data_IF_338345881938
#
_entry.id   IF_338345881938
#
_cell.length_a   1.000
_cell.length_b   1.000
_cell.length_c   1.000
_cell.angle_alpha   90.00
_cell.angle_beta   90.00
_cell.angle_gamma   90.00
#
_symmetry.space_group_name_H-M   'P 1'
#
loop_
_entity.id
_entity.type
_entity.pdbx_description
1 polymer ?
#
# COMPACT_ATOMS: atom_id res chain seq x y z
N UNK A 1 -89.74 1.79 27.55
CA UNK A 1 -88.96 1.36 28.22
C UNK A 1 -88.76 1.76 29.51
N UNK A 2 -89.33 1.57 30.96
CA UNK A 2 -89.35 1.04 32.24
C UNK A 2 -87.51 1.67 32.58
N UNK A 3 -87.71 2.67 33.33
CA UNK A 3 -88.01 2.78 34.68
C UNK A 3 -86.37 2.52 35.45
N UNK A 4 -86.49 3.58 36.70
CA UNK A 4 -86.05 3.39 38.27
C UNK A 4 -84.29 3.43 37.98
N UNK A 5 -83.62 3.72 38.97
CA UNK A 5 -83.85 4.66 40.23
C UNK A 5 -82.09 4.56 41.15
N UNK A 6 -81.88 5.44 41.92
CA UNK A 6 -80.88 5.36 43.20
C UNK A 6 -79.52 4.58 42.96
N UNK A 7 -79.07 5.35 43.60
CA UNK A 7 -78.51 6.19 44.62
C UNK A 7 -77.24 5.85 45.93
N UNK A 8 -76.76 6.91 46.06
CA UNK A 8 -76.18 6.67 47.90
C UNK A 8 -74.85 5.78 47.66
N UNK A 9 -73.66 6.14 48.34
CA UNK A 9 -73.35 6.87 49.78
C UNK A 9 -72.04 7.33 49.96
N UNK A 10 -71.22 8.20 49.79
CA UNK A 10 -71.03 8.64 51.41
C UNK A 10 -69.54 7.79 51.74
N UNK A 11 -68.33 8.86 52.25
CA UNK A 11 -68.00 8.67 54.15
C UNK A 11 -66.50 8.43 53.11
N UNK A 12 -65.64 8.86 53.70
CA UNK A 12 -64.26 9.47 54.24
C UNK A 12 -63.26 8.59 54.89
N UNK A 13 -61.89 9.17 55.00
CA UNK A 13 -61.22 9.42 55.54
C UNK A 13 -59.67 7.83 55.57
N UNK A 14 -58.83 8.41 55.46
CA UNK A 14 -57.69 8.41 56.48
C UNK A 14 -56.00 8.64 55.72
N UNK A 15 -55.23 9.77 57.05
CA UNK A 15 -53.98 10.18 56.43
C UNK A 15 -53.19 8.75 56.79
N UNK A 16 -51.97 8.41 56.69
CA UNK A 16 -50.71 8.50 57.97
C UNK A 16 -49.70 9.21 57.38
N UNK A 17 -48.93 9.67 58.03
CA UNK A 17 -47.51 10.92 57.96
C UNK A 17 -46.45 9.15 57.52
N UNK A 18 -45.16 9.70 57.26
CA UNK A 18 -43.73 9.07 57.67
C UNK A 18 -42.40 10.38 56.86
N UNK A 19 -42.23 10.85 57.62
CA UNK A 19 -40.52 10.81 57.77
C UNK A 19 -39.60 11.36 57.13
N UNK A 20 -38.72 12.81 57.82
CA UNK A 20 -37.65 13.14 56.98
C UNK A 20 -36.78 12.40 57.59
N UNK A 21 -35.58 12.35 56.41
CA UNK A 21 -34.20 11.47 56.49
C UNK A 21 -33.34 12.11 55.41
N UNK A 22 -32.07 12.65 56.31
CA UNK A 22 -31.10 13.61 56.57
C UNK A 22 -30.66 13.18 54.67
N UNK A 23 -30.44 14.47 53.63
CA UNK A 23 -29.42 14.30 52.58
C UNK A 23 -28.16 14.67 52.81
N UNK A 24 -27.83 13.34 52.92
CA UNK A 24 -25.85 13.59 52.79
C UNK A 24 -25.56 13.71 51.61
N UNK A 25 -24.76 15.17 51.70
CA UNK A 25 -24.31 15.49 50.27
C UNK A 25 -22.78 14.89 49.88
N UNK A 26 -23.14 13.57 49.39
CA UNK A 26 -21.91 12.67 48.38
C UNK A 26 -21.34 13.98 47.53
N UNK A 27 -20.48 14.03 47.84
CA UNK A 27 -19.50 14.68 46.37
C UNK A 27 -19.36 13.57 45.40
N UNK A 28 -20.36 13.63 44.60
CA UNK A 28 -20.44 12.94 44.06
C UNK A 28 -19.78 13.43 42.45
N UNK A 29 -18.46 13.21 41.85
CA UNK A 29 -17.87 13.64 40.57
C UNK A 29 -18.76 12.94 39.82
N UNK A 30 -19.63 13.66 39.04
CA UNK A 30 -20.70 13.12 37.35
C UNK A 30 -18.87 12.90 36.91
N UNK A 31 -19.17 11.29 36.53
CA UNK A 31 -18.50 10.81 35.71
C UNK A 31 -19.01 11.38 34.66
N UNK A 32 -19.05 11.80 33.63
CA UNK A 32 -19.14 12.37 32.03
C UNK A 32 -18.87 11.05 31.40
N UNK A 33 -19.52 10.17 30.35
CA UNK A 33 -18.99 9.65 28.95
C UNK A 33 -17.89 9.77 28.49
N UNK A 34 -17.64 11.23 28.20
CA UNK A 34 -16.50 11.82 27.92
C UNK A 34 -14.92 11.85 28.67
N UNK A 35 -14.82 11.18 29.92
CA UNK A 35 -13.71 10.71 30.19
C UNK A 35 -13.21 9.76 30.33
N UNK A 36 -12.45 9.49 29.11
CA UNK A 36 -11.81 8.33 28.49
C UNK A 36 -10.62 8.01 29.50
N UNK A 37 -10.51 6.90 30.38
CA UNK A 37 -9.16 6.52 30.80
C UNK A 37 -8.22 6.56 30.07
N UNK A 38 -7.31 7.25 30.63
CA UNK A 38 -6.11 7.92 29.20
C UNK A 38 -5.18 6.29 29.60
N UNK A 39 -5.38 5.66 30.60
CA UNK A 39 -4.99 4.34 31.09
C UNK A 39 -4.88 3.53 29.57
N UNK A 40 -6.42 2.84 29.83
CA UNK A 40 -7.01 2.46 29.32
C UNK A 40 -7.50 2.61 27.68
N UNK A 41 -7.15 4.10 27.01
CA UNK A 41 -6.62 4.67 25.83
C UNK A 41 -5.77 3.90 25.33
N UNK A 42 -4.02 4.26 26.58
CA UNK A 42 -2.96 3.86 26.07
C UNK A 42 -2.92 2.59 25.99
N UNK A 43 -3.10 1.79 26.48
CA UNK A 43 -3.42 0.27 26.12
C UNK A 43 -3.75 0.05 25.00
N UNK A 44 -5.34 0.37 24.28
CA UNK A 44 -5.71 0.30 23.28
C UNK A 44 -4.95 0.28 21.83
N UNK A 45 -4.58 1.85 22.08
CA UNK A 45 -2.96 2.42 21.46
C UNK A 45 -2.14 1.49 21.42
N UNK A 46 -1.58 1.36 22.51
CA UNK A 46 -0.22 0.38 22.41
C UNK A 46 -0.14 -1.30 21.90
N UNK A 47 -1.57 -1.43 21.72
CA UNK A 47 -2.06 -2.77 21.47
C UNK A 47 -1.65 -3.23 19.70
N UNK A 48 -2.86 -2.00 19.58
CA UNK A 48 -2.72 -1.57 18.02
C UNK A 48 -1.64 -1.49 17.43
N UNK A 49 -0.67 -0.59 17.64
CA UNK A 49 0.82 -0.07 17.81
C UNK A 49 1.51 -1.42 17.42
N UNK A 50 1.90 -1.93 18.41
CA UNK A 50 2.56 -3.47 18.44
C UNK A 50 1.89 -4.23 17.59
N UNK A 51 1.33 -4.67 17.60
CA UNK A 51 0.53 -5.78 16.69
C UNK A 51 0.47 -5.28 15.21
N UNK A 52 0.22 -3.95 15.10
CA UNK A 52 0.59 -3.64 13.49
C UNK A 52 2.03 -3.53 12.94
N UNK A 53 2.75 -3.27 14.10
CA UNK A 53 4.17 -3.26 13.63
C UNK A 53 4.89 -4.21 13.69
N UNK A 54 5.07 -4.74 15.14
CA UNK A 54 5.70 -6.35 15.05
C UNK A 54 5.08 -7.62 15.34
N UNK A 55 3.54 -6.73 14.93
CA UNK A 55 2.69 -8.65 15.60
C UNK A 55 2.81 -9.27 16.89
N UNK A 56 3.41 -8.28 17.70
CA UNK A 56 3.73 -9.18 19.09
C UNK A 56 2.98 -8.08 20.19
N UNK A 57 2.60 -8.38 21.72
CA UNK A 57 2.42 -7.76 22.25
C UNK A 57 3.17 -7.00 22.74
N UNK A 58 2.49 -5.23 23.11
CA UNK A 58 2.81 -4.05 23.65
C UNK A 58 3.88 -4.38 24.86
N UNK A 59 5.06 -4.08 24.73
CA UNK A 59 6.17 -4.17 25.72
C UNK A 59 5.60 -3.06 26.76
N UNK A 60 6.47 -2.98 28.00
CA UNK A 60 5.66 -1.68 29.20
C UNK A 60 6.28 -0.45 28.82
N UNK A 61 7.53 -0.35 27.83
CA UNK A 61 7.42 1.41 27.10
C UNK A 61 6.64 1.35 26.24
N UNK A 62 5.83 0.42 25.53
CA UNK A 62 5.16 0.77 24.18
C UNK A 62 3.74 1.38 25.31
N UNK A 63 3.24 0.27 26.12
CA UNK A 63 2.29 0.54 27.03
C UNK A 63 1.81 2.29 27.64
N UNK A 64 3.57 2.36 27.97
CA UNK A 64 3.45 3.91 28.60
C UNK A 64 3.12 5.21 27.80
N UNK A 65 3.82 4.51 26.55
CA UNK A 65 3.92 6.05 25.69
C UNK A 65 3.69 5.31 24.25
N UNK A 66 2.87 5.03 23.70
CA UNK A 66 2.36 4.23 22.51
C UNK A 66 3.06 4.70 20.96
N UNK A 67 2.33 6.30 21.01
CA UNK A 67 2.46 6.91 19.68
C UNK A 67 4.14 7.63 19.87
N UNK A 68 4.68 7.47 21.17
CA UNK A 68 6.20 7.83 21.37
C UNK A 68 7.16 6.75 21.04
N UNK A 69 6.71 5.45 21.12
CA UNK A 69 7.25 4.53 20.55
C UNK A 69 7.43 4.22 19.19
N UNK A 70 6.70 4.74 18.36
CA UNK A 70 6.88 4.29 16.89
C UNK A 70 8.05 4.23 15.97
N UNK A 71 9.22 4.94 16.45
CA UNK A 71 10.43 5.35 15.77
C UNK A 71 11.30 4.07 15.97
N UNK A 72 10.69 3.36 17.14
CA UNK A 72 11.50 2.41 17.79
C UNK A 72 10.93 0.98 17.68
N UNK A 73 9.27 1.14 17.38
CA UNK A 73 8.93 0.16 16.43
C UNK A 73 9.38 -0.23 14.87
N UNK A 74 9.44 1.12 14.76
CA UNK A 74 9.76 0.87 13.13
C UNK A 74 11.33 0.30 12.82
N UNK A 75 12.05 0.57 13.77
CA UNK A 75 13.41 0.19 13.84
C UNK A 75 13.44 -1.61 14.41
N UNK A 76 12.19 -2.03 15.12
CA UNK A 76 12.54 -3.34 14.80
C UNK A 76 13.00 -4.31 13.83
N UNK A 77 13.11 -5.41 13.95
CA UNK A 77 13.70 -6.06 13.22
C UNK A 77 12.55 -7.15 13.40
N UNK A 78 11.59 -7.36 13.75
CA UNK A 78 10.13 -7.59 13.16
C UNK A 78 9.12 -6.85 12.20
N UNK A 79 9.46 -5.68 12.51
CA UNK A 79 8.78 -4.96 11.64
C UNK A 79 9.18 -5.16 10.58
N UNK A 80 10.73 -5.08 10.11
CA UNK A 80 11.60 -4.75 8.65
C UNK A 80 10.92 -5.84 8.29
N UNK A 81 10.93 -7.13 9.06
CA UNK A 81 10.71 -8.62 8.22
C UNK A 81 8.59 -8.56 8.09
N UNK A 82 7.59 -7.99 8.91
CA UNK A 82 6.73 -8.00 8.28
C UNK A 82 6.30 -6.91 7.58
N UNK A 83 6.57 -5.61 7.31
CA UNK A 83 6.64 -5.07 6.02
C UNK A 83 7.19 -5.38 5.05
N UNK A 84 8.17 -6.09 5.09
CA UNK A 84 8.82 -6.34 3.52
C UNK A 84 8.12 -7.70 3.25
N UNK A 85 7.13 -8.67 4.19
CA UNK A 85 5.95 -9.68 3.47
C UNK A 85 4.72 -8.82 2.84
N UNK A 86 4.20 -7.15 3.67
CA UNK A 86 3.27 -7.00 3.32
C UNK A 86 3.64 -6.54 1.95
N UNK A 87 4.87 -5.81 1.74
CA UNK A 87 5.28 -5.31 0.80
C UNK A 87 5.46 -6.40 -0.85
N UNK A 88 5.73 -7.38 -0.26
CA UNK A 88 5.51 -8.68 -1.52
C UNK A 88 4.35 -9.01 -1.61
N UNK A 89 3.45 -9.19 -1.14
CA UNK A 89 2.42 -9.33 -0.99
C UNK A 89 1.00 -8.60 -1.75
N UNK A 90 1.63 -7.34 -1.40
CA UNK A 90 0.74 -6.07 -2.03
C UNK A 90 1.40 -5.92 -3.61
N UNK A 91 2.77 -6.47 -3.82
CA UNK A 91 2.68 -6.40 -5.08
C UNK A 91 2.89 -7.59 -6.10
N UNK A 92 2.95 -8.80 -5.46
CA UNK A 92 2.68 -9.86 -6.12
C UNK A 92 1.34 -10.60 -6.00
N UNK A 93 0.59 -11.31 -7.02
CA UNK A 93 -0.89 -11.67 -6.65
C UNK A 93 -0.55 -13.07 -6.09
N UNK A 94 0.45 -13.60 -6.28
CA UNK A 94 1.06 -15.13 -6.21
C UNK A 94 2.22 -14.95 -6.04
N UNK A 95 2.58 -16.04 -4.57
CA UNK A 95 4.10 -16.40 -4.37
C UNK A 95 4.99 -16.44 -5.35
N UNK A 96 6.13 -16.30 -5.56
CA UNK A 96 6.92 -17.00 -6.44
C UNK A 96 7.21 -18.14 -6.18
N UNK A 97 7.50 -19.16 -7.33
CA UNK A 97 8.24 -20.47 -7.40
C UNK A 97 9.03 -20.58 -6.72
N UNK A 98 10.17 -19.57 -6.52
CA UNK A 98 11.36 -20.02 -5.52
C UNK A 98 11.22 -18.79 -4.97
N UNK A 99 12.27 -18.17 -3.70
CA UNK A 99 12.35 -17.00 -2.82
C UNK A 99 13.20 -16.24 -3.74
N UNK A 100 13.81 -16.35 -4.85
CA UNK A 100 14.38 -15.38 -5.12
C UNK A 100 13.23 -14.38 -6.74
N UNK A 101 12.33 -15.09 -6.91
CA UNK A 101 11.23 -14.66 -7.62
C UNK A 101 10.62 -13.49 -6.86
N UNK A 102 10.36 -13.51 -5.37
CA UNK A 102 9.66 -12.68 -3.77
C UNK A 102 11.19 -12.06 -4.31
N UNK A 103 11.55 -11.26 -5.12
CA UNK A 103 12.29 -10.16 -5.37
C UNK A 103 12.37 -8.99 -4.73
N UNK A 104 10.90 -8.13 -4.49
CA UNK A 104 10.38 -7.12 -3.53
C UNK A 104 10.40 -7.29 -1.84
N UNK A 105 10.12 -8.80 -1.90
CA UNK A 105 10.30 -9.10 -0.31
C UNK A 105 11.85 -9.12 0.13
N UNK A 106 12.75 -9.22 -0.85
CA UNK A 106 14.44 -9.21 -0.19
C UNK A 106 15.07 -7.78 -0.48
N UNK A 107 14.19 -7.38 -1.58
CA UNK A 107 14.84 -5.66 -1.79
C UNK A 107 14.19 -4.64 -0.87
N UNK A 108 12.96 -5.09 -0.25
CA UNK A 108 12.56 -4.09 0.78
C UNK A 108 13.02 -4.35 2.38
N UNK A 109 13.36 -5.92 2.45
CA UNK A 109 14.15 -5.80 3.51
C UNK A 109 15.86 -5.10 3.42
N UNK A 110 16.46 -5.25 2.85
CA UNK A 110 17.13 -4.53 2.11
C UNK A 110 17.43 -2.86 2.60
N UNK A 111 16.83 -2.24 1.92
CA UNK A 111 16.03 -1.05 1.96
C UNK A 111 16.04 -0.69 3.60
N UNK A 112 15.24 -1.31 4.07
CA UNK A 112 14.99 -1.36 5.84
C UNK A 112 16.09 -1.67 6.63
N UNK A 113 16.60 -2.39 6.71
CA UNK A 113 18.27 -2.54 7.13
C UNK A 113 19.54 -1.91 6.94
N UNK A 114 19.71 -1.45 5.77
CA UNK A 114 20.50 -0.69 5.80
C UNK A 114 20.05 0.95 5.25
N UNK A 115 18.83 1.28 5.54
CA UNK A 115 17.91 2.64 6.10
C UNK A 115 18.14 3.85 5.16
N UNK A 116 17.67 3.03 3.85
CA UNK A 116 17.70 3.40 2.45
C UNK A 116 16.61 4.11 1.98
N UNK A 117 16.88 5.39 1.12
CA UNK A 117 15.56 5.82 0.54
C UNK A 117 14.07 4.72 -0.05
N UNK A 118 12.96 5.20 0.57
CA UNK A 118 12.06 3.81 -0.17
C UNK A 118 12.46 3.77 -2.18
N UNK A 119 12.75 5.36 -2.77
CA UNK A 119 13.09 4.98 -4.07
C UNK A 119 14.11 3.77 -4.43
N UNK A 120 15.06 3.36 -3.66
CA UNK A 120 15.90 2.68 -4.17
C UNK A 120 15.55 1.40 -4.14
N UNK A 121 14.13 1.00 -4.15
CA UNK A 121 13.65 -0.24 -3.71
C UNK A 121 13.67 -0.67 -5.30
N UNK A 122 13.53 0.72 -6.55
CA UNK A 122 12.96 0.78 -7.62
C UNK A 122 14.27 1.23 -8.67
N UNK A 123 15.20 2.39 -7.95
CA UNK A 123 16.21 3.01 -8.70
C UNK A 123 17.76 2.46 -7.59
N UNK A 124 17.83 1.74 -7.26
CA UNK A 124 19.30 1.02 -6.14
C UNK A 124 20.04 0.53 -7.58
N UNK A 125 21.28 0.90 -7.08
CA UNK A 125 22.61 -0.05 -8.34
C UNK A 125 22.38 -1.41 -7.52
N UNK A 126 21.65 -1.99 -7.81
CA UNK A 126 21.11 -3.31 -6.67
C UNK A 126 20.87 -4.62 -7.66
N UNK A 127 20.80 -6.08 -7.54
CA UNK A 127 19.93 -7.12 -8.19
C UNK A 127 20.21 -7.87 -6.76
N UNK A 128 18.75 -8.90 -7.23
CA UNK A 128 18.23 -10.04 -6.15
C UNK A 128 18.70 -11.29 -6.69
N UNK A 129 19.83 -11.71 -6.55
CA UNK A 129 20.26 -13.02 -7.17
C UNK A 129 19.88 -14.16 -5.42
N UNK A 130 19.21 -15.70 -6.48
CA UNK A 130 19.26 -16.70 -5.57
C UNK A 130 21.09 -17.52 -5.86
N UNK A 131 21.11 -18.38 -5.48
CA UNK A 131 21.77 -19.75 -5.65
C UNK A 131 21.17 -20.38 -6.75
N UNK A 132 21.28 -21.51 -7.59
CA UNK A 132 21.16 -22.14 -8.42
C UNK A 132 19.80 -22.38 -8.38
N UNK A 133 18.92 -22.81 -7.02
CA UNK A 133 17.94 -23.74 -6.40
C UNK A 133 16.94 -22.09 -6.41
N UNK A 134 17.58 -21.10 -6.91
CA UNK A 134 16.48 -20.19 -6.48
C UNK A 134 16.54 -19.48 -4.90
N UNK A 135 16.82 -20.16 -3.69
CA UNK A 135 16.37 -20.58 -2.73
C UNK A 135 17.23 -19.62 -1.04
N UNK A 136 18.72 -19.80 -1.61
CA UNK A 136 19.78 -18.71 -0.60
C UNK A 136 20.12 -17.61 -1.80
N UNK A 137 19.31 -16.89 -1.27
CA UNK A 137 18.67 -15.17 -2.23
C UNK A 137 19.63 -14.53 -1.14
N UNK A 138 20.68 -13.04 -2.20
CA UNK A 138 21.58 -12.24 -1.44
C UNK A 138 20.79 -10.84 -2.46
N UNK A 139 20.98 -9.33 -1.70
CA UNK A 139 20.73 -8.21 -2.45
C UNK A 139 22.23 -7.99 -2.78
N UNK A 140 22.99 -7.58 -3.95
CA UNK A 140 24.28 -7.31 -4.18
C UNK A 140 24.34 -6.12 -4.58
N UNK A 141 25.12 -5.12 -4.93
CA UNK A 141 25.54 -4.10 -5.59
C UNK A 141 25.62 -4.79 -7.18
N UNK A 142 24.95 -3.96 -7.87
CA UNK A 142 24.98 -4.18 -9.29
C UNK A 142 25.00 -2.45 -10.21
N UNK A 143 26.22 -2.04 -11.05
CA UNK A 143 26.15 -0.86 -10.99
C UNK A 143 25.11 -0.50 -12.39
N UNK A 144 24.48 -1.87 -12.93
CA UNK A 144 23.70 -1.30 -14.11
C UNK A 144 22.09 -2.27 -13.29
N UNK A 145 21.97 -2.62 -12.22
CA UNK A 145 20.82 -2.48 -11.40
C UNK A 145 19.93 -1.36 -11.14
N UNK A 146 18.57 -1.67 -11.18
CA UNK A 146 17.64 -1.05 -11.40
C UNK A 146 16.30 -1.49 -10.22
N UNK A 147 16.96 -1.43 -8.90
CA UNK A 147 16.30 -1.62 -7.86
C UNK A 147 16.11 -3.31 -7.97
N UNK A 148 14.99 -4.17 -7.89
CA UNK A 148 14.99 -5.45 -7.80
C UNK A 148 14.16 -5.58 -9.41
N UNK A 149 13.71 -4.31 -10.06
CA UNK A 149 13.50 -4.34 -11.76
C UNK A 149 14.15 -5.00 -12.30
N UNK A 150 15.13 -4.99 -12.27
CA UNK A 150 16.40 -5.73 -13.17
C UNK A 150 17.47 -6.78 -12.85
N UNK A 151 16.34 -7.37 -11.79
CA UNK A 151 16.78 -8.61 -10.98
C UNK A 151 16.53 -10.11 -12.22
N UNK A 152 17.17 -11.23 -12.50
CA UNK A 152 16.64 -12.04 -13.74
C UNK A 152 15.93 -12.86 -12.87
N UNK A 153 15.74 -13.16 -11.70
CA UNK A 153 14.13 -13.91 -11.22
C UNK A 153 13.09 -13.35 -11.38
N UNK A 154 12.93 -11.88 -11.10
CA UNK A 154 11.93 -10.93 -11.38
C UNK A 154 11.63 -10.93 -12.81
N UNK A 155 12.66 -9.96 -13.69
CA UNK A 155 12.61 -10.18 -15.02
C UNK A 155 11.92 -11.63 -15.77
N UNK A 156 12.11 -12.85 -15.62
CA UNK A 156 12.22 -14.14 -15.83
C UNK A 156 10.35 -14.28 -15.80
N UNK A 157 9.90 -14.19 -14.60
CA UNK A 157 8.70 -14.37 -13.85
C UNK A 157 7.43 -13.25 -14.63
N UNK A 158 8.05 -11.85 -14.91
CA UNK A 158 6.98 -11.22 -15.11
C UNK A 158 7.41 -11.06 -16.75
N UNK A 159 8.33 -11.75 -17.47
CA UNK A 159 8.81 -11.58 -19.16
C UNK A 159 7.92 -11.20 -19.92
N UNK A 160 6.36 -12.11 -19.51
CA UNK A 160 5.05 -12.26 -20.60
C UNK A 160 5.11 -12.84 -22.02
N UNK A 161 4.43 -13.17 -22.12
CA UNK A 161 3.99 -13.86 -23.57
C UNK A 161 3.72 -13.02 -24.93
N UNK A 162 3.56 -11.73 -25.12
CA UNK A 162 3.40 -11.03 -26.27
C UNK A 162 4.25 -10.97 -27.31
N UNK A 163 3.68 -10.78 -28.81
CA UNK A 163 3.81 -11.65 -30.05
C UNK A 163 5.22 -11.19 -30.86
N UNK A 164 5.59 -9.78 -30.11
CA UNK A 164 6.60 -9.01 -30.47
C UNK A 164 7.58 -8.80 -29.11
N UNK A 165 7.26 -9.49 -28.67
CA UNK A 165 8.49 -9.71 -26.73
C UNK A 165 8.45 -8.59 -26.55
N UNK A 166 7.25 -7.56 -26.21
CA UNK A 166 6.98 -6.57 -25.39
C UNK A 166 6.98 -7.08 -24.03
N UNK A 167 7.38 -6.49 -23.01
CA UNK A 167 6.94 -6.93 -21.48
C UNK A 167 5.87 -6.10 -20.74
N UNK A 168 4.66 -6.02 -21.61
CA UNK A 168 3.92 -5.66 -21.40
C UNK A 168 3.54 -5.46 -19.90
N UNK A 169 3.36 -6.63 -19.61
CA UNK A 169 3.49 -7.35 -18.07
C UNK A 169 4.65 -6.46 -17.00
N UNK A 170 5.58 -6.96 -17.94
CA UNK A 170 6.83 -5.71 -17.10
C UNK A 170 6.64 -4.42 -16.42
N UNK A 171 5.89 -3.91 -17.53
CA UNK A 171 5.64 -2.78 -18.00
C UNK A 171 4.29 -2.23 -16.59
N UNK A 172 3.67 -2.72 -16.67
CA UNK A 172 2.18 -2.79 -15.19
C UNK A 172 3.16 -3.01 -14.11
N UNK A 173 3.68 -4.06 -14.21
CA UNK A 173 4.36 -4.18 -13.32
C UNK A 173 5.20 -3.33 -11.79
N UNK A 174 5.80 -2.36 -12.73
CA UNK A 174 6.88 -1.54 -12.91
C UNK A 174 5.94 -0.21 -12.52
N UNK A 175 5.08 0.06 -12.93
CA UNK A 175 3.76 1.25 -12.77
C UNK A 175 3.21 0.71 -11.35
N UNK A 176 2.43 -0.42 -11.72
CA UNK A 176 1.88 -0.44 -9.83
C UNK A 176 3.15 -0.51 -9.02
N UNK A 177 4.07 -1.49 -8.78
CA UNK A 177 4.88 -1.30 -8.09
C UNK A 177 5.38 0.21 -7.29
N UNK A 178 5.75 1.25 -8.27
CA UNK A 178 6.27 2.26 -8.45
C UNK A 178 5.17 3.51 -7.57
N UNK A 179 4.53 3.51 -8.96
CA UNK A 179 3.18 4.43 -8.79
C UNK A 179 1.86 4.06 -8.09
N UNK A 180 1.63 2.78 -7.57
CA UNK A 180 0.01 2.28 -7.65
C UNK A 180 -0.75 2.24 -8.43
N UNK A 181 -0.34 2.03 -9.99
CA UNK A 181 -1.52 2.24 -10.89
C UNK A 181 -1.93 0.76 -10.87
N UNK A 182 -3.50 0.72 -10.65
CA UNK A 182 -4.07 -0.67 -10.52
C UNK A 182 -4.96 -1.12 -11.89
N UNK A 183 -4.52 -1.74 -12.61
CA UNK A 183 -5.30 -1.85 -14.08
C UNK A 183 -6.12 -3.63 -13.53
N UNK A 184 -7.27 -3.66 -14.68
CA UNK A 184 -8.10 -4.87 -14.57
C UNK A 184 -7.85 -5.64 -15.92
N UNK A 185 -6.93 -6.55 -16.09
CA UNK A 185 -7.20 -7.15 -17.45
C UNK A 185 -8.89 -7.31 -18.12
N UNK A 186 -8.75 -7.11 -18.99
CA UNK A 186 -10.62 -8.04 -19.59
C UNK A 186 -10.15 -9.17 -20.38
N UNK A 187 -10.89 -10.05 -19.99
CA UNK A 187 -11.00 -11.14 -20.76
C UNK A 187 -11.84 -11.05 -22.39
N UNK A 188 -10.58 -11.78 -22.84
CA UNK A 188 -10.18 -11.94 -24.59
C UNK A 188 -11.13 -13.42 -24.82
N UNK A 189 -12.10 -13.21 -26.19
CA UNK A 189 -12.81 -14.18 -26.13
C UNK A 189 -11.92 -15.08 -27.46
N UNK A 190 -12.33 -16.56 -27.07
CA UNK A 190 -10.98 -17.26 -28.01
C UNK A 190 -10.75 -16.55 -29.28
N UNK A 191 -9.39 -16.54 -29.78
CA UNK A 191 -9.24 -16.52 -31.22
C UNK A 191 -9.44 -14.27 -31.30
N UNK A 192 -9.22 -13.52 -30.44
CA UNK A 192 -9.24 -12.21 -30.15
C UNK A 192 -8.04 -11.62 -30.49
N UNK A 193 -7.98 -11.24 -31.61
CA UNK A 193 -6.44 -10.66 -31.77
C UNK A 193 -6.38 -9.62 -30.83
N UNK A 194 -4.76 -10.07 -30.53
CA UNK A 194 -4.02 -9.08 -29.28
C UNK A 194 -2.87 -8.64 -29.73
N UNK A 195 -2.92 -8.45 -30.69
CA UNK A 195 -1.89 -8.14 -31.96
C UNK A 195 -1.92 -6.36 -31.00
N UNK A 196 -0.42 -5.74 -31.23
CA UNK A 196 -0.51 -4.17 -31.17
C UNK A 196 -1.13 -3.63 -31.68
N UNK A 197 -1.57 -3.63 -32.91
CA UNK A 197 -2.52 -3.13 -33.60
C UNK A 197 -3.59 -2.72 -33.53
N UNK A 198 -4.26 -4.07 -32.66
CA UNK A 198 -5.93 -4.31 -32.62
C UNK A 198 -5.73 -3.80 -30.67
N UNK A 199 -4.94 -3.97 -29.93
CA UNK A 199 -5.02 -3.03 -28.57
C UNK A 199 -4.66 -1.67 -28.63
N UNK A 200 -4.14 -1.06 -29.49
CA UNK A 200 -4.06 0.41 -29.86
C UNK A 200 -5.04 1.12 -30.34
N UNK A 201 -6.33 0.21 -31.13
CA UNK A 201 -7.03 0.96 -31.86
C UNK A 201 -8.12 0.16 -31.45
N UNK A 202 -8.73 -0.56 -30.30
CA UNK A 202 -9.70 -0.97 -30.03
C UNK A 202 -9.91 0.23 -28.66
N UNK A 203 -11.34 1.09 -28.36
CA UNK A 203 -11.50 1.83 -27.41
C UNK A 203 -11.93 1.11 -25.92
N UNK A 204 -12.32 -0.70 -26.06
CA UNK A 204 -12.09 -0.62 -24.57
C UNK A 204 -10.62 -1.07 -24.31
N UNK A 205 -9.09 -1.01 -25.13
CA UNK A 205 -7.99 -1.42 -24.53
C UNK A 205 -7.51 -0.07 -24.44
N UNK A 206 -7.76 0.70 -25.65
CA UNK A 206 -7.28 1.96 -25.91
C UNK A 206 -6.99 2.62 -24.57
N UNK A 207 -7.54 3.01 -23.53
CA UNK A 207 -7.90 3.44 -22.14
C UNK A 207 -6.47 2.74 -21.05
N UNK A 208 -5.78 1.90 -21.58
CA UNK A 208 -4.76 1.62 -20.70
C UNK A 208 -3.41 0.87 -21.38
N UNK A 209 -3.82 0.84 -22.73
CA UNK A 209 -3.11 0.70 -24.11
C UNK A 209 -1.50 1.82 -24.52
N UNK A 210 -3.08 2.90 -24.31
CA UNK A 210 -3.17 4.31 -25.38
C UNK A 210 -2.85 3.84 -26.95
N UNK A 211 -3.25 5.15 -27.85
CA UNK A 211 -2.99 5.07 -28.98
C UNK A 211 -1.80 4.65 -29.47
N UNK A 212 -2.35 4.08 -30.81
CA UNK A 212 -0.86 4.06 -32.05
C UNK A 212 0.03 5.05 -32.11
N UNK A 213 -0.79 6.31 -32.31
CA UNK A 213 -0.40 7.45 -32.82
C UNK A 213 0.56 7.85 -31.28
N UNK A 214 1.58 8.03 -31.52
CA UNK A 214 2.61 8.64 -30.00
C UNK A 214 2.31 10.02 -29.70
N UNK A 215 1.67 10.67 -30.80
CA UNK A 215 1.13 11.87 -30.19
C UNK A 215 0.30 12.39 -30.27
N UNK A 216 -0.92 11.71 -30.61
CA UNK A 216 -2.69 11.02 -29.78
C UNK A 216 -2.22 11.22 -28.20
N UNK A 217 -3.04 11.89 -27.44
CA UNK A 217 -3.56 12.18 -26.31
C UNK A 217 -3.71 10.70 -25.36
N UNK A 218 -2.80 10.54 -24.95
CA UNK A 218 -2.63 9.24 -24.22
C UNK A 218 -2.84 9.24 -22.51
N UNK A 219 -3.86 8.22 -22.07
CA UNK A 219 -3.47 8.00 -20.78
C UNK A 219 -1.41 7.98 -20.30
N UNK A 220 -1.72 8.86 -19.16
CA UNK A 220 -0.18 9.76 -18.59
C UNK A 220 0.87 7.86 -18.65
N UNK A 221 -0.01 7.06 -18.03
CA UNK A 221 0.99 6.09 -17.98
C UNK A 221 0.45 4.16 -19.36
N UNK A 222 0.49 5.32 -20.49
CA UNK A 222 0.26 4.51 -21.60
C UNK A 222 0.76 2.98 -22.03
N UNK A 223 0.69 1.60 -21.41
CA UNK A 223 1.30 0.57 -21.35
C UNK A 223 2.31 0.10 -22.51
N UNK A 224 1.49 0.21 -23.61
CA UNK A 224 2.55 -0.06 -25.02
C UNK A 224 3.67 1.26 -24.77
N UNK A 225 3.25 2.03 -24.45
CA UNK A 225 4.74 3.14 -24.85
C UNK A 225 5.63 2.60 -23.62
N UNK A 226 5.36 2.03 -22.25
CA UNK A 226 6.11 1.97 -21.48
C UNK A 226 6.71 1.20 -21.69
N UNK A 227 5.83 -0.60 -22.27
CA UNK A 227 6.66 -1.56 -22.89
C UNK A 227 7.56 -1.29 -24.17
N UNK A 228 7.26 -0.62 -25.04
CA UNK A 228 8.25 0.19 -25.96
C UNK A 228 9.86 0.38 -25.48
N UNK A 229 10.30 1.16 -24.24
CA UNK A 229 10.99 1.37 -23.88
C UNK A 229 11.84 0.39 -22.76
N UNK A 230 11.21 -0.95 -22.87
CA UNK A 230 11.81 -1.81 -21.93
C UNK A 230 12.80 -3.23 -22.80
N UNK A 231 13.66 -3.56 -22.05
CA UNK A 231 14.14 -4.91 -23.13
C UNK A 231 12.80 -5.43 -23.57
N UNK A 232 13.23 -6.24 -24.65
CA UNK A 232 12.03 -7.31 -25.66
C UNK A 232 12.49 -8.66 -24.87
N UNK A 233 11.66 -9.97 -24.83
CA UNK A 233 12.05 -11.18 -24.53
C UNK A 233 11.85 -11.58 -25.76
N UNK A 234 12.99 -12.55 -25.61
CA UNK A 234 13.21 -13.82 -26.45
C UNK A 234 13.51 -15.30 -26.23
N UNK A 235 12.56 -16.16 -26.73
CA UNK A 235 12.80 -17.32 -26.47
C UNK A 235 13.00 -18.16 -27.59
N UNK A 236 14.17 -18.89 -27.30
CA UNK A 236 15.13 -19.91 -28.68
C UNK A 236 15.56 -20.92 -27.64
N UNK A 237 15.21 -22.11 -28.50
CA UNK A 237 15.70 -23.41 -27.95
C UNK A 237 15.40 -23.59 -26.14
N UNK A 238 14.56 -23.41 -25.47
CA UNK A 238 13.87 -23.48 -24.22
C UNK A 238 14.73 -22.06 -23.45
N UNK A 239 15.38 -21.34 -23.95
CA UNK A 239 16.33 -20.19 -22.88
C UNK A 239 15.44 -18.86 -23.23
N UNK A 240 15.62 -17.96 -22.10
CA UNK A 240 14.58 -16.45 -22.59
C UNK A 240 15.84 -15.65 -22.15
N UNK A 241 16.02 -14.52 -23.28
CA UNK A 241 16.75 -13.76 -23.40
C UNK A 241 15.92 -12.57 -23.38
N UNK A 242 17.31 -11.29 -23.13
CA UNK A 242 16.55 -9.77 -23.16
C UNK A 242 17.25 -8.95 -23.87
N UNK A 243 16.63 -8.92 -25.04
CA UNK A 243 17.27 -7.70 -25.90
C UNK A 243 16.92 -6.18 -25.50
N UNK A 244 17.66 -5.34 -25.84
CA UNK A 244 17.91 -3.73 -25.16
C UNK A 244 16.66 -3.41 -26.01
N UNK A 245 15.97 -2.22 -25.99
CA UNK A 245 14.84 -1.54 -26.72
C UNK A 245 15.23 -1.25 -27.88
N UNK A 246 14.74 -1.58 -28.99
CA UNK A 246 14.90 -0.61 -30.74
C UNK A 246 14.14 0.57 -31.02
N UNK A 247 13.03 0.85 -30.00
CA UNK A 247 12.14 1.74 -30.63
C UNK A 247 12.64 3.26 -30.21
N UNK A 248 12.26 4.10 -30.68
CA UNK A 248 12.23 5.35 -30.44
C UNK A 248 11.74 5.80 -29.22
N UNK A 249 12.39 6.73 -28.08
CA UNK A 249 11.96 7.05 -27.45
C UNK A 249 10.06 7.77 -26.94
N UNK A 250 9.52 7.35 -26.01
CA UNK A 250 8.32 7.03 -25.57
C UNK A 250 7.89 8.34 -24.31
N UNK A 251 6.71 8.81 -24.80
CA UNK A 251 6.33 9.79 -23.91
C UNK A 251 5.33 9.44 -22.83
N UNK A 252 5.69 9.19 -21.56
CA UNK A 252 5.03 7.95 -20.35
C UNK A 252 5.23 9.59 -19.04
N UNK A 253 4.29 9.59 -18.33
CA UNK A 253 4.26 10.09 -17.05
C UNK A 253 4.80 11.54 -17.68
N UNK A 254 4.40 12.24 -18.88
CA UNK A 254 4.33 13.82 -19.36
C UNK A 254 5.99 13.98 -19.52
N UNK A 255 6.75 12.56 -19.56
CA UNK A 255 8.19 12.71 -19.75
C UNK A 255 8.62 11.68 -20.92
N UNK A 256 9.48 12.37 -21.97
CA UNK A 256 10.17 11.48 -23.20
C UNK A 256 11.38 10.50 -22.23
N UNK A 257 10.95 9.43 -22.46
CA UNK A 257 11.50 8.32 -22.05
C UNK A 257 12.28 7.28 -22.85
N UNK A 258 13.95 7.04 -22.72
CA UNK A 258 14.21 6.15 -24.00
C UNK A 258 14.85 4.59 -23.57
N UNK A 259 14.54 4.19 -21.76
CA UNK A 259 14.95 3.54 -21.29
C UNK A 259 13.98 2.78 -20.25
N UNK A 260 14.53 1.60 -19.62
CA UNK A 260 13.65 1.45 -18.45
C UNK A 260 13.96 2.10 -17.21
N UNK A 261 15.26 2.44 -17.12
CA UNK A 261 15.72 3.33 -16.16
C UNK A 261 14.70 5.02 -16.26
N UNK A 262 14.96 5.39 -17.13
CA UNK A 262 14.34 6.72 -17.56
C UNK A 262 12.90 6.78 -16.91
N UNK A 263 12.45 5.14 -17.74
CA UNK A 263 10.93 5.02 -17.20
C UNK A 263 10.78 4.92 -15.34
N UNK A 264 11.51 4.41 -14.95
CA UNK A 264 11.64 4.35 -13.23
C UNK A 264 12.05 5.42 -12.96
N UNK A 265 12.52 6.25 -13.07
CA UNK A 265 12.92 7.83 -12.65
C UNK A 265 11.65 8.67 -12.75
N UNK A 266 11.23 8.65 -13.89
CA UNK A 266 10.20 9.33 -14.40
C UNK A 266 9.08 9.28 -13.54
N UNK A 267 8.84 7.96 -13.21
CA UNK A 267 7.64 7.29 -11.75
C UNK A 267 8.10 7.49 -10.64
N UNK A 268 9.23 7.70 -10.27
CA UNK A 268 10.30 8.29 -9.13
C UNK A 268 9.50 9.01 -8.46
N UNK A 269 9.96 10.58 -9.70
CA UNK A 269 10.06 11.94 -9.75
C UNK A 269 8.87 12.13 -10.19
N UNK A 270 7.14 11.51 -9.56
CA UNK A 270 5.89 11.82 -9.95
C UNK A 270 5.18 11.94 -8.52
N UNK A 271 4.24 13.11 -8.47
CA UNK A 271 3.68 13.16 -7.15
C UNK A 271 3.09 11.62 -7.13
N UNK A 272 2.42 10.54 -7.85
CA UNK A 272 2.32 9.04 -8.08
C UNK A 272 3.03 8.41 -6.98
N UNK A 273 4.48 8.75 -7.04
CA UNK A 273 5.10 7.97 -6.30
C UNK A 273 5.13 8.20 -4.40
N UNK A 274 4.98 9.57 -4.27
CA UNK A 274 4.70 9.62 -2.84
C UNK A 274 3.37 9.33 -2.34
N UNK A 275 2.39 9.83 -3.38
CA UNK A 275 1.20 9.15 -2.82
C UNK A 275 0.73 7.79 -2.36
N UNK A 276 1.31 7.34 -3.69
CA UNK A 276 1.36 5.39 -3.19
C UNK A 276 2.17 5.49 -1.97
N UNK A 277 3.31 5.62 -1.86
CA UNK A 277 3.98 5.58 -0.37
C UNK A 277 3.19 5.86 0.82
N UNK A 278 2.51 6.74 0.92
CA UNK A 278 1.27 6.54 1.64
C UNK A 278 -0.20 6.15 1.70
N UNK A 279 -0.14 5.89 0.49
CA UNK A 279 -1.39 4.36 0.48
C UNK A 279 -0.87 3.14 0.92
N UNK A 280 -0.07 3.08 0.54
CA UNK A 280 1.02 1.98 1.16
C UNK A 280 1.36 1.74 2.92
N UNK A 281 1.66 2.72 3.34
CA UNK A 281 1.29 2.89 4.65
C UNK A 281 -0.13 2.55 5.31
N UNK A 282 -1.56 3.36 4.47
CA UNK A 282 -2.93 3.60 5.41
C UNK A 282 -3.01 2.06 5.06
N UNK A 283 -2.44 0.95 3.62
CA UNK A 283 -2.84 -0.16 3.67
C UNK A 283 -2.43 -1.23 5.03
N UNK A 284 -1.03 -0.89 5.21
CA UNK A 284 -0.28 -1.62 6.45
C UNK A 284 -1.05 -1.53 7.47
N UNK A 285 -1.18 -0.29 7.78
CA UNK A 285 -1.71 0.24 9.05
C UNK A 285 -3.35 0.02 9.52
N UNK A 286 -3.87 0.05 8.45
CA UNK A 286 -5.30 0.10 8.34
C UNK A 286 -5.83 -1.49 7.94
N UNK A 287 -5.38 -1.71 7.16
CA UNK A 287 -5.92 -3.01 6.34
C UNK A 287 -6.27 -2.28 4.82
N UNK A 288 -6.80 -1.15 4.74
CA UNK A 288 -7.03 -0.70 3.49
C UNK A 288 -6.99 0.57 3.24
N UNK A 289 -6.67 1.41 2.16
CA UNK A 289 -6.64 2.27 1.37
C UNK A 289 -6.99 3.56 2.34
N UNK A 290 -6.59 5.24 2.29
CA UNK A 290 -7.07 6.10 3.08
C UNK A 290 -7.97 6.42 2.60
N UNK A 291 -9.19 7.09 3.04
CA UNK A 291 -10.33 7.48 2.94
C UNK A 291 -10.46 9.43 3.24
N UNK A 292 -11.62 9.31 2.72
CA UNK A 292 -11.69 10.97 2.60
C UNK A 292 -11.44 12.44 3.69
N UNK A 293 -11.93 11.29 4.97
CA UNK A 293 -12.09 12.06 6.32
C UNK A 293 -10.52 11.83 6.59
N UNK A 294 -9.65 11.28 6.29
CA UNK A 294 -8.17 10.99 6.51
C UNK A 294 -7.31 11.85 5.49
N UNK A 295 -7.80 13.23 4.82
CA UNK A 295 -7.17 13.41 3.89
C UNK A 295 -5.94 14.36 4.44
N UNK A 296 -5.96 14.96 5.78
CA UNK A 296 -5.40 16.27 6.54
C UNK A 296 -3.97 15.09 6.89
N UNK A 297 -4.19 13.98 7.64
CA UNK A 297 -2.78 12.97 7.81
C UNK A 297 -2.40 12.49 6.67
N UNK A 298 -3.19 12.47 5.41
CA UNK A 298 -2.45 12.12 3.99
C UNK A 298 -1.90 13.05 3.60
N UNK A 299 -2.50 14.40 3.49
CA UNK A 299 -1.20 14.96 3.29
C UNK A 299 -0.06 15.42 4.29
N UNK A 300 -0.03 15.44 5.28
CA UNK A 300 0.70 15.37 6.60
C UNK A 300 2.10 13.87 5.68
N UNK A 301 1.57 12.81 5.58
CA UNK A 301 2.13 11.88 5.51
C UNK A 301 2.66 12.20 4.12
N UNK A 302 2.40 12.53 2.77
CA UNK A 302 3.25 12.95 1.83
C UNK A 302 3.75 14.02 1.74
N UNK A 303 3.49 14.83 2.84
CA UNK A 303 4.99 16.08 2.98
C UNK A 303 6.46 15.28 3.75
N UNK A 304 5.72 14.47 4.87
CA UNK A 304 7.23 13.51 5.71
C UNK A 304 7.45 12.76 4.79
N UNK A 305 6.82 11.75 3.82
CA UNK A 305 7.66 11.13 2.85
C UNK A 305 8.57 11.92 1.84
N UNK A 306 7.94 13.19 1.36
CA UNK A 306 8.87 13.97 0.38
C UNK A 306 10.29 14.46 1.31
N UNK A 307 10.00 15.01 2.29
CA UNK A 307 10.96 15.59 3.05
C UNK A 307 12.42 14.64 3.37
N UNK A 308 11.80 13.04 3.89
CA UNK A 308 12.60 11.84 4.32
C UNK A 308 12.92 11.12 3.25
N UNK A 309 12.25 10.77 2.39
CA UNK A 309 12.60 9.97 1.36
C UNK A 309 12.38 8.23 1.66
N UNK A 310 11.95 8.20 3.09
CA UNK A 310 12.16 6.31 3.82
C UNK A 310 10.30 6.50 4.01
N UNK A 311 10.33 5.30 3.82
CA UNK A 311 8.75 4.48 3.82
C UNK A 311 8.68 4.75 5.36
N UNK A 312 9.85 4.29 5.94
CA UNK A 312 9.20 4.46 7.61
C UNK A 312 8.55 6.10 8.25
N UNK A 313 9.06 6.94 7.37
CA UNK A 313 8.24 8.34 7.53
C UNK A 313 7.02 8.79 7.52
N UNK A 314 6.93 7.50 5.81
CA UNK A 314 5.59 7.52 5.86
C UNK A 314 4.48 7.08 7.07
N UNK A 315 4.75 5.78 7.13
CA UNK A 315 4.43 5.11 8.23
C UNK A 315 4.24 5.59 9.68
N UNK A 316 5.21 6.39 10.26
CA UNK A 316 5.62 7.02 11.57
C UNK A 316 4.50 8.31 11.28
N UNK A 317 4.34 9.07 10.18
CA UNK A 317 3.74 10.05 9.70
C UNK A 317 1.73 9.66 10.07
N UNK A 318 1.57 8.72 9.74
CA UNK A 318 0.00 8.01 9.95
C UNK A 318 0.04 7.55 11.04
N UNK A 319 1.32 6.75 12.33
CA UNK A 319 0.88 5.90 12.75
C UNK A 319 0.83 6.96 14.47
N UNK A 320 1.70 8.16 13.84
CA UNK A 320 1.59 9.09 15.11
C UNK A 320 0.50 10.34 15.34
N UNK A 321 -0.70 9.94 13.91
CA UNK A 321 -1.74 10.95 14.55
C UNK A 321 -2.51 10.05 15.01
N UNK A 322 -2.73 11.13 16.49
CA UNK A 322 -3.84 10.37 17.54
C UNK A 322 -4.87 10.18 16.83
N UNK A 323 -5.93 9.92 15.95
CA UNK A 323 -6.76 9.30 15.20
C UNK A 323 -6.34 7.84 14.70
N UNK A 324 -5.28 7.75 14.57
CA UNK A 324 -4.70 6.23 14.40
C UNK A 324 -5.16 5.28 15.82
N UNK A 325 -5.14 6.01 17.03
CA UNK A 325 -5.60 5.62 18.25
C UNK A 325 -6.90 5.44 18.98
N UNK A 326 -7.69 6.02 17.73
CA UNK A 326 -8.63 6.30 18.19
C UNK A 326 -9.87 4.96 17.34
#
# INVERSE_FOLDING_TARGET
MSVAHLGRRATLLLVPAMIVGAVMAGSGKSASAEDTDPTAKNERCATRVSIAFTGKEASAAVLANPQGSIDTLLADPAFIERFSRFINGDFNETPGATSAEDSSYHMMKYVLEQKLPYKDMFLGQYRVAGDAQGNNVQVTADPNGLGYFRSQPWQLRYAGNELEGYKLVTAYRIMWNTVGLNLVASTNVPGADISTAARTSNPGCTGCHGPADKNAAAPWFALDRAAKVLTKVRRQNGMVTFTPPTEAPQMVADKMVNDDKELVQALVDSPNFSFNACRLAFKFLYGRPENVCESKVFDACVTEFKSKGTIQAALASVAKDPGFCQ
#
